data_IF_659410824735
#
_entry.id   IF_659410824735
#
_cell.length_a   1.000
_cell.length_b   1.000
_cell.length_c   1.000
_cell.angle_alpha   90.00
_cell.angle_beta   90.00
_cell.angle_gamma   90.00
#
_symmetry.space_group_name_H-M   'P 1'
#
loop_
_entity.id
_entity.type
_entity.pdbx_description
1 polymer ?
#
# COMPACT_ATOMS: atom_id res chain seq x y z
N UNK A 1 13.99 -15.14 -54.67
CA UNK A 1 13.33 -15.23 -53.55
C UNK A 1 14.00 -14.80 -52.26
N UNK A 2 14.44 -13.40 -52.23
CA UNK A 2 15.44 -13.48 -50.56
C UNK A 2 14.39 -13.11 -49.54
N UNK A 3 14.90 -13.65 -49.06
CA UNK A 3 14.55 -14.48 -47.00
C UNK A 3 15.46 -13.18 -46.42
N UNK A 4 14.41 -11.78 -46.33
CA UNK A 4 15.43 -10.69 -45.31
C UNK A 4 15.01 -11.21 -43.98
N UNK A 5 15.86 -11.79 -42.91
CA UNK A 5 15.80 -12.15 -42.14
C UNK A 5 15.85 -10.86 -40.50
N UNK A 6 15.75 -9.84 -41.18
CA UNK A 6 15.98 -8.77 -40.65
C UNK A 6 14.24 -8.19 -40.34
N UNK A 7 13.18 -8.72 -40.18
CA UNK A 7 11.98 -8.22 -39.94
C UNK A 7 11.87 -9.15 -38.54
N UNK A 8 12.97 -8.46 -37.54
CA UNK A 8 12.83 -8.48 -36.29
C UNK A 8 11.28 -7.94 -35.74
N UNK A 9 10.40 -9.12 -35.51
CA UNK A 9 8.77 -8.75 -35.11
C UNK A 9 9.47 -8.31 -33.83
N UNK A 10 8.82 -6.68 -33.55
CA UNK A 10 9.44 -5.75 -32.51
C UNK A 10 8.43 -6.57 -31.22
N UNK A 11 9.04 -6.75 -30.76
CA UNK A 11 8.83 -7.82 -29.50
C UNK A 11 8.43 -6.63 -28.56
N UNK A 12 7.53 -5.31 -28.80
CA UNK A 12 6.53 -4.55 -28.39
C UNK A 12 6.47 -5.58 -27.10
N UNK A 13 6.66 -5.74 -25.99
CA UNK A 13 6.35 -6.25 -24.70
C UNK A 13 4.76 -5.19 -24.29
N UNK A 14 3.12 -5.07 -25.11
CA UNK A 14 2.34 -5.32 -24.98
C UNK A 14 1.92 -5.98 -23.44
N UNK A 15 2.89 -5.70 -22.51
CA UNK A 15 2.32 -6.18 -21.35
C UNK A 15 1.16 -5.77 -20.59
N UNK A 16 0.25 -6.36 -21.31
CA UNK A 16 -0.98 -6.86 -20.74
C UNK A 16 -1.14 -7.59 -19.48
N UNK A 17 -0.36 -6.91 -18.23
CA UNK A 17 -0.87 -6.90 -16.83
C UNK A 17 -1.88 -7.00 -16.41
N UNK A 18 -3.04 -6.68 -16.45
CA UNK A 18 -3.94 -6.43 -16.15
C UNK A 18 -4.33 -7.24 -14.42
N UNK A 19 -4.94 -8.50 -14.83
CA UNK A 19 -5.45 -9.15 -13.74
C UNK A 19 -4.55 -9.43 -12.67
N UNK A 20 -2.72 -9.23 -12.78
CA UNK A 20 -2.20 -9.93 -11.37
C UNK A 20 -2.31 -8.69 -10.73
N UNK A 21 -2.01 -7.11 -11.23
CA UNK A 21 -1.58 -5.90 -10.66
C UNK A 21 -1.99 -5.55 -9.94
N UNK A 22 -4.20 -5.59 -10.42
CA UNK A 22 -5.02 -5.19 -10.25
C UNK A 22 -5.70 -6.01 -9.12
N UNK A 23 -5.73 -7.39 -8.77
CA UNK A 23 -5.54 -7.82 -7.58
C UNK A 23 -4.86 -7.62 -6.80
N UNK A 24 -3.51 -7.62 -7.08
CA UNK A 24 -2.59 -7.39 -5.68
C UNK A 24 -2.90 -5.76 -5.02
N UNK A 25 -3.20 -5.19 -5.66
CA UNK A 25 -3.40 -3.85 -5.56
C UNK A 25 -5.07 -3.89 -4.55
N UNK A 26 -5.56 -5.03 -5.31
CA UNK A 26 -7.39 -5.11 -3.98
C UNK A 26 -6.81 -5.43 -2.25
N UNK A 27 -5.94 -6.65 -2.87
CA UNK A 27 -5.25 -7.37 -1.15
C UNK A 27 -4.22 -6.33 -1.20
N UNK A 28 -3.86 -5.43 -1.41
CA UNK A 28 -2.86 -4.48 -0.53
C UNK A 28 -3.56 -3.62 0.21
N UNK A 29 -4.86 -3.43 -0.70
CA UNK A 29 -5.59 -1.94 -0.15
C UNK A 29 -6.47 -2.45 1.20
N UNK A 30 -6.85 -3.94 1.06
CA UNK A 30 -7.49 -4.73 2.08
C UNK A 30 -6.39 -5.02 3.65
N UNK A 31 -5.83 -5.04 2.99
CA UNK A 31 -4.33 -5.34 3.97
C UNK A 31 -3.69 -3.86 4.89
N UNK A 32 -3.65 -3.46 3.93
CA UNK A 32 -3.60 -1.59 4.81
C UNK A 32 -4.25 -0.96 5.55
N UNK A 33 -5.31 -1.29 4.77
CA UNK A 33 -6.80 -0.82 5.76
C UNK A 33 -6.87 -1.47 6.99
N UNK A 34 -7.05 -2.62 6.84
CA UNK A 34 -7.06 -3.80 8.11
C UNK A 34 -5.90 -2.97 9.23
N UNK A 35 -4.90 -3.06 8.58
CA UNK A 35 -3.32 -2.61 9.29
C UNK A 35 -4.07 -1.26 9.96
N UNK A 36 -4.21 -0.34 9.86
CA UNK A 36 -4.26 1.24 9.69
C UNK A 36 -5.92 0.88 10.73
N UNK A 37 -6.79 0.43 10.47
CA UNK A 37 -7.62 0.27 11.54
C UNK A 37 -7.75 -0.10 12.49
N UNK A 38 -6.42 -1.16 12.77
CA UNK A 38 -5.99 -2.42 13.51
C UNK A 38 -5.16 -1.28 14.78
N UNK A 39 -4.65 -0.09 14.24
CA UNK A 39 -3.67 0.88 15.28
C UNK A 39 -4.16 2.33 15.05
N UNK A 40 -5.36 2.61 14.66
CA UNK A 40 -6.10 3.36 14.72
C UNK A 40 -7.33 3.31 16.09
N UNK A 41 -7.97 2.13 16.15
CA UNK A 41 -8.90 1.56 16.74
C UNK A 41 -10.08 1.99 16.23
N UNK A 42 -10.35 2.55 14.35
CA UNK A 42 -11.43 2.59 14.09
C UNK A 42 -11.69 1.71 13.03
N UNK A 43 -12.96 1.12 12.80
CA UNK A 43 -13.83 1.55 12.47
C UNK A 43 -15.72 1.54 12.57
N UNK A 44 -15.51 1.23 14.05
CA UNK A 44 -15.96 1.19 15.15
C UNK A 44 -15.80 0.43 16.70
N UNK A 45 -14.32 1.21 17.31
CA UNK A 45 -13.89 -0.05 18.08
C UNK A 45 -13.34 -1.33 18.09
N UNK A 46 -12.37 -1.19 17.01
CA UNK A 46 -11.55 -2.37 16.85
C UNK A 46 -10.31 -2.62 17.81
N UNK A 47 -10.11 -3.65 17.99
CA UNK A 47 -8.87 -4.21 19.29
C UNK A 47 -7.57 -3.17 18.53
N UNK A 48 -6.93 -2.65 19.33
CA UNK A 48 -5.50 -2.04 19.16
C UNK A 48 -4.59 -2.64 18.78
N UNK A 49 -4.07 -3.09 18.14
CA UNK A 49 -2.72 -3.90 18.16
C UNK A 49 -1.04 -2.92 18.17
N UNK A 50 0.20 -3.36 18.83
CA UNK A 50 1.07 -2.54 19.19
C UNK A 50 1.52 -2.93 17.50
N UNK A 51 1.18 -3.73 16.23
CA UNK A 51 1.55 -3.37 15.01
C UNK A 51 1.14 -2.61 13.99
N UNK A 52 -0.10 -2.56 14.53
CA UNK A 52 -1.14 -1.73 13.79
C UNK A 52 -0.41 0.19 14.29
N UNK A 53 -0.98 0.18 15.77
CA UNK A 53 0.09 1.28 16.16
C UNK A 53 1.17 1.78 15.74
N UNK A 54 2.05 0.95 15.07
CA UNK A 54 3.67 1.29 14.44
C UNK A 54 3.45 1.68 13.45
N UNK A 55 2.33 0.65 12.78
CA UNK A 55 1.67 1.37 11.00
C UNK A 55 1.38 2.69 10.96
N UNK A 56 0.63 2.88 11.67
CA UNK A 56 -0.24 4.31 12.04
C UNK A 56 0.68 5.49 12.38
N UNK A 57 1.36 5.24 13.38
CA UNK A 57 2.71 6.56 13.58
C UNK A 57 3.58 6.33 12.38
N UNK A 58 3.82 5.25 12.10
CA UNK A 58 4.69 5.53 10.08
C UNK A 58 4.27 6.13 9.15
N UNK A 59 3.02 5.50 9.52
CA UNK A 59 1.80 6.51 7.98
C UNK A 59 2.25 8.62 8.84
N UNK A 60 2.14 8.70 9.92
CA UNK A 60 1.75 10.31 10.54
C UNK A 60 3.29 10.49 10.30
N UNK A 61 4.23 10.04 10.36
CA UNK A 61 5.87 10.55 10.19
C UNK A 61 6.37 10.45 8.90
N UNK A 62 5.29 9.89 7.98
CA UNK A 62 5.83 10.06 6.63
C UNK A 62 4.98 10.71 5.84
N UNK A 63 3.97 10.87 6.24
CA UNK A 63 2.64 11.90 5.24
C UNK A 63 3.22 13.08 5.28
N UNK A 64 3.47 14.03 4.64
CA UNK A 64 3.40 15.44 4.61
C UNK A 64 2.37 16.32 5.06
N UNK A 65 0.87 15.92 4.68
CA UNK A 65 0.11 16.42 5.85
C UNK A 65 0.14 16.20 6.93
N UNK A 66 -0.05 15.37 6.97
CA UNK A 66 0.10 14.67 8.59
C UNK A 66 1.10 15.78 9.79
N UNK A 67 2.39 15.92 8.89
CA UNK A 67 2.73 16.34 9.36
C UNK A 67 2.58 17.88 9.73
N UNK A 68 1.66 18.83 8.80
CA UNK A 68 1.15 20.09 9.45
C UNK A 68 -0.25 19.89 10.42
N UNK A 69 -0.34 19.09 11.25
CA UNK A 69 -1.28 19.13 11.71
C UNK A 69 -2.54 18.73 11.65
N UNK A 70 -2.92 18.13 10.04
CA UNK A 70 -3.86 17.21 9.58
C UNK A 70 -3.75 16.03 9.60
N UNK A 71 -4.59 15.39 10.36
CA UNK A 71 -4.81 13.97 10.89
C UNK A 71 -6.04 13.55 10.21
N UNK A 72 -5.91 12.41 9.39
CA UNK A 72 -7.31 11.97 8.89
C UNK A 72 -8.54 11.69 9.73
N UNK A 73 -9.50 11.28 9.83
CA UNK A 73 -10.34 11.06 10.03
C UNK A 73 -10.48 9.55 10.14
N UNK A 74 -9.39 8.75 11.03
CA UNK A 74 -9.67 7.48 11.51
C UNK A 74 -10.92 6.68 12.03
N UNK A 75 -11.67 7.26 11.98
CA UNK A 75 -13.29 6.76 12.45
C UNK A 75 -14.01 6.66 11.43
N UNK A 76 -13.75 7.34 9.90
CA UNK A 76 -14.38 7.33 9.02
C UNK A 76 -13.61 5.57 7.91
N UNK A 77 -14.03 4.80 7.21
CA UNK A 77 -13.82 3.82 6.50
C UNK A 77 -13.52 4.46 5.49
N UNK A 78 -14.20 5.53 4.87
CA UNK A 78 -13.93 6.07 3.27
C UNK A 78 -12.07 7.22 3.38
N UNK A 79 -12.58 7.39 4.32
CA UNK A 79 -10.79 8.18 4.97
C UNK A 79 -9.73 7.34 5.07
N UNK A 80 -10.42 6.22 5.86
CA UNK A 80 -8.81 4.92 5.85
C UNK A 80 -8.41 4.69 4.60
N UNK A 81 -9.64 4.34 3.61
CA UNK A 81 -9.39 3.61 2.43
C UNK A 81 -8.57 4.77 1.47
N UNK A 82 -8.68 5.83 1.59
CA UNK A 82 -8.18 7.23 0.52
C UNK A 82 -6.54 7.23 1.91
N UNK A 83 -6.36 7.43 2.37
CA UNK A 83 -4.94 7.08 3.53
C UNK A 83 -3.83 5.97 2.89
N UNK A 84 -5.33 4.59 2.60
CA UNK A 84 -4.33 3.24 2.31
C UNK A 84 -3.81 3.21 0.53
N UNK A 85 -4.85 4.01 -0.41
CA UNK A 85 -4.06 4.51 -1.55
C UNK A 85 -2.88 5.40 -1.94
N UNK A 86 -3.27 6.79 -1.02
CA UNK A 86 -2.30 7.41 -0.57
C UNK A 86 -0.70 6.65 -0.56
N UNK A 87 -0.64 6.02 0.47
CA UNK A 87 0.52 5.32 0.62
C UNK A 87 0.66 3.99 -0.20
N UNK A 88 -0.03 3.37 -0.90
CA UNK A 88 0.35 2.13 -1.86
C UNK A 88 1.07 3.17 -3.18
N UNK A 89 0.42 4.36 -3.40
CA UNK A 89 0.36 5.34 -4.81
C UNK A 89 2.29 5.87 -4.41
N UNK A 90 2.51 6.53 -2.92
CA UNK A 90 3.50 6.46 -2.59
C UNK A 90 4.66 5.73 -2.57
N UNK A 91 4.10 4.20 -2.46
CA UNK A 91 5.34 3.15 -2.22
C UNK A 91 5.78 2.99 -3.74
N UNK A 92 5.10 3.09 -4.62
CA UNK A 92 4.94 2.84 -5.71
C UNK A 92 4.48 1.56 -6.51
N UNK A 93 3.78 1.16 -5.94
CA UNK A 93 3.18 0.03 -6.31
C UNK A 93 2.92 -0.81 -5.04
N UNK A 94 1.32 -1.76 -5.25
CA UNK A 94 0.84 -2.70 -4.20
C UNK A 94 1.68 -3.60 -3.26
N UNK A 95 2.88 -4.11 -4.46
CA UNK A 95 3.68 -5.60 -3.28
C UNK A 95 4.68 -4.12 -2.55
N UNK A 96 5.17 -3.55 -3.18
CA UNK A 96 6.01 -2.29 -2.64
C UNK A 96 5.27 -1.92 -1.21
N UNK A 97 4.14 -1.22 -1.46
CA UNK A 97 3.55 -1.21 -0.10
C UNK A 97 3.36 -1.96 0.92
N UNK A 98 3.32 -3.15 0.58
CA UNK A 98 2.77 -4.43 1.52
C UNK A 98 4.14 -4.74 2.22
N UNK A 99 5.03 -4.91 0.50
CA UNK A 99 6.96 -5.03 1.78
C UNK A 99 7.26 -3.89 3.16
N UNK A 100 6.85 -2.55 2.79
CA UNK A 100 7.43 -1.99 3.29
C UNK A 100 6.39 -1.98 4.73
N UNK A 101 5.03 -2.37 4.66
CA UNK A 101 4.19 -2.41 5.91
C UNK A 101 4.63 -3.49 6.74
N UNK A 102 4.94 -4.36 6.31
CA UNK A 102 5.62 -5.80 6.68
C UNK A 102 7.15 -5.61 7.65
N UNK A 103 7.70 -4.82 6.98
CA UNK A 103 9.24 -3.96 7.35
C UNK A 103 8.60 -3.59 9.12
N UNK A 104 7.80 -2.27 8.68
CA UNK A 104 7.35 -1.32 9.86
C UNK A 104 6.87 -1.84 11.24
N UNK A 105 6.13 -3.06 10.43
CA UNK A 105 5.47 -4.26 11.61
C UNK A 105 6.03 -5.23 12.50
N UNK A 106 6.91 -5.56 11.75
CA UNK A 106 8.45 -6.64 12.00
C UNK A 106 8.90 -6.01 12.75
N UNK A 107 9.84 -4.38 12.51
CA UNK A 107 10.85 -4.37 12.89
C UNK A 107 11.64 -4.24 14.56
N UNK A 108 10.19 -4.62 15.41
CA UNK A 108 10.52 -4.59 16.73
C UNK A 108 10.24 -6.07 17.08
N UNK A 109 10.33 -6.57 16.72
CA UNK A 109 10.50 -8.38 17.16
C UNK A 109 11.72 -8.49 17.22
N UNK A 110 12.59 -7.94 17.33
CA UNK A 110 14.38 -7.88 16.93
C UNK A 110 15.11 -7.77 18.25
N UNK A 111 14.14 -7.05 18.99
CA UNK A 111 14.84 -6.64 20.39
C UNK A 111 15.01 -6.88 21.60
#
# INVERSE_FOLDING_TARGET
>A
MDFDPTNEMNFDPIVYRPAADVVASFVAEASIVRTIVQGSGGPDNSEITEAGLRFVRHLMATSKTMRFGFMPNFKDMNAIREVAREFIKKCGGATHALQTMYNVIQVAEAN
#
